data_IF_920947526303
#
_entry.id   IF_920947526303
#
_cell.length_a   1.000
_cell.length_b   1.000
_cell.length_c   1.000
_cell.angle_alpha   90.00
_cell.angle_beta   90.00
_cell.angle_gamma   90.00
#
_symmetry.space_group_name_H-M   'P 1'
#
loop_
_entity.id
_entity.type
_entity.pdbx_description
1 polymer ?
#
# COMPACT_ATOMS: atom_id res chain seq x y z
N UNK A 1 8.60 -9.87 22.47
CA UNK A 1 8.07 -9.20 21.44
C UNK A 1 6.71 -8.65 21.32
N UNK A 2 5.81 -9.42 21.78
CA UNK A 2 4.07 -8.99 22.22
C UNK A 2 3.86 -7.97 22.81
N UNK A 3 4.77 -7.71 23.87
CA UNK A 3 4.56 -6.16 24.89
C UNK A 3 5.19 -4.91 23.61
N UNK A 4 5.69 -5.33 23.03
CA UNK A 4 6.28 -4.35 22.10
C UNK A 4 5.55 -3.94 20.97
N UNK A 5 4.90 -4.72 20.23
CA UNK A 5 3.69 -4.56 19.41
C UNK A 5 2.51 -4.04 20.24
N UNK A 6 1.90 -4.77 21.04
CA UNK A 6 0.76 -3.97 22.06
C UNK A 6 1.07 -2.59 22.57
N UNK A 7 2.78 -1.88 22.39
CA UNK A 7 2.86 -0.49 22.77
C UNK A 7 2.92 0.06 21.74
N UNK A 8 2.94 -0.58 20.33
CA UNK A 8 3.16 0.19 18.87
C UNK A 8 1.43 0.35 18.72
N UNK A 9 0.58 -0.66 18.80
CA UNK A 9 -0.53 -0.47 18.81
C UNK A 9 -1.49 0.36 19.45
N UNK A 10 -1.37 0.44 20.28
CA UNK A 10 -1.92 1.45 21.87
C UNK A 10 -1.30 3.04 21.28
N UNK A 11 -0.57 3.77 20.76
CA UNK A 11 0.52 4.52 20.13
C UNK A 11 -0.80 4.72 18.82
N UNK A 12 -1.40 3.44 17.78
CA UNK A 12 -2.06 3.96 16.92
C UNK A 12 -3.13 4.56 17.33
N UNK A 13 -4.09 3.90 18.32
CA UNK A 13 -5.37 4.05 18.92
C UNK A 13 -5.54 5.71 18.95
N UNK A 14 -4.69 6.26 19.50
CA UNK A 14 -5.19 7.69 19.40
C UNK A 14 -4.31 8.47 18.33
N UNK A 15 -4.16 8.10 17.23
CA UNK A 15 -3.75 8.66 16.47
C UNK A 15 -4.24 9.48 15.13
N UNK A 16 -4.70 10.59 14.85
CA UNK A 16 -5.17 10.98 13.39
C UNK A 16 -5.13 10.11 12.15
N UNK A 17 -3.68 10.39 12.32
CA UNK A 17 -3.11 9.28 11.22
C UNK A 17 -3.96 7.96 10.88
N UNK A 18 -4.51 7.23 11.73
CA UNK A 18 -4.71 6.39 11.22
C UNK A 18 -6.31 6.49 10.54
N UNK A 19 -7.01 7.47 11.29
CA UNK A 19 -8.63 8.48 10.67
C UNK A 19 -8.19 8.54 9.20
N UNK A 20 -6.88 9.53 8.88
CA UNK A 20 -6.80 10.49 8.00
C UNK A 20 -6.66 9.13 6.87
N UNK A 21 -5.66 8.31 7.25
CA UNK A 21 -5.40 6.55 6.06
C UNK A 21 -6.79 6.10 5.79
N UNK A 22 -7.25 5.83 6.91
CA UNK A 22 -8.80 5.59 6.45
C UNK A 22 -9.83 6.59 5.20
N UNK A 23 -9.72 7.44 5.88
CA UNK A 23 -10.50 8.13 4.20
C UNK A 23 -9.62 8.20 3.26
N UNK A 24 -7.99 8.33 3.50
CA UNK A 24 -7.66 7.88 1.98
C UNK A 24 -7.73 6.20 1.46
N UNK A 25 -8.37 5.19 2.07
CA UNK A 25 -8.93 3.78 1.95
C UNK A 25 -9.92 3.95 0.60
N UNK A 26 -10.49 5.16 1.36
CA UNK A 26 -12.50 5.59 0.51
C UNK A 26 -12.18 6.09 -0.41
N UNK A 27 -11.01 7.08 -0.62
CA UNK A 27 -11.11 7.90 -1.72
C UNK A 27 -11.10 7.07 -3.11
N UNK A 28 -10.54 5.90 -3.44
CA UNK A 28 -10.29 5.31 -4.67
C UNK A 28 -11.89 4.31 -4.79
N UNK A 29 -12.68 3.78 -3.74
CA UNK A 29 -14.15 3.27 -4.29
C UNK A 29 -15.15 4.71 -4.82
N UNK A 30 -14.82 5.90 -3.67
CA UNK A 30 -15.46 6.97 -4.05
C UNK A 30 -15.57 7.38 -5.61
N UNK A 31 -14.40 7.54 -6.03
CA UNK A 31 -13.82 8.21 -7.25
C UNK A 31 -14.60 7.19 -8.09
N UNK A 32 -14.40 5.70 -8.11
CA UNK A 32 -14.95 4.95 -8.90
C UNK A 32 -16.31 5.03 -8.75
N UNK A 33 -16.78 5.18 -7.88
CA UNK A 33 -18.69 5.42 -7.50
C UNK A 33 -18.97 6.59 -8.22
N UNK A 34 -18.01 7.55 -8.20
CA UNK A 34 -18.20 8.69 -8.79
C UNK A 34 -18.48 8.92 -10.30
N UNK A 35 -17.43 8.13 -10.47
CA UNK A 35 -17.04 7.87 -12.31
C UNK A 35 -17.89 6.80 -13.04
N UNK A 36 -18.67 5.78 -11.89
CA UNK A 36 -19.79 4.75 -12.60
C UNK A 36 -20.88 5.56 -12.77
N UNK A 37 -21.45 6.04 -11.72
CA UNK A 37 -22.72 7.22 -11.51
C UNK A 37 -22.56 8.20 -13.33
N UNK A 38 -21.59 8.87 -13.18
CA UNK A 38 -21.58 9.65 -14.49
C UNK A 38 -21.65 8.88 -15.54
N UNK A 39 -20.98 7.67 -15.64
CA UNK A 39 -20.95 6.85 -17.26
C UNK A 39 -22.58 6.31 -17.49
N UNK A 40 -23.43 5.60 -16.57
CA UNK A 40 -24.42 5.43 -16.28
C UNK A 40 -25.90 6.79 -16.97
N UNK A 41 -25.09 7.64 -16.39
CA UNK A 41 -25.80 8.76 -16.67
C UNK A 41 -26.06 8.96 -18.25
N UNK A 42 -24.70 8.58 -18.84
CA UNK A 42 -24.60 9.43 -20.13
C UNK A 42 -24.03 8.00 -20.81
N UNK A 43 -24.45 6.90 -20.64
CA UNK A 43 -24.97 5.73 -21.34
C UNK A 43 -25.83 4.79 -20.96
N UNK A 44 -26.92 5.44 -21.27
CA UNK A 44 -27.93 4.63 -20.68
C UNK A 44 -28.28 3.45 -21.09
N UNK A 45 -27.61 2.79 -22.22
CA UNK A 45 -27.81 1.75 -22.48
C UNK A 45 -26.66 0.20 -22.44
N UNK A 46 -26.08 0.56 -21.25
CA UNK A 46 -24.69 -0.22 -21.34
C UNK A 46 -24.83 0.01 -19.71
N UNK A 47 -25.18 -1.74 -19.49
CA UNK A 47 -25.11 -2.47 -18.35
C UNK A 47 -23.52 -2.53 -17.46
N UNK A 48 -23.88 -1.76 -16.23
CA UNK A 48 -22.11 -1.38 -15.55
C UNK A 48 -22.31 -2.93 -14.52
N UNK A 49 -20.89 -3.18 -14.41
CA UNK A 49 -20.69 -5.06 -13.71
C UNK A 49 -20.03 -4.48 -12.91
N UNK A 50 -20.51 -5.20 -11.83
CA UNK A 50 -19.77 -5.20 -10.05
C UNK A 50 -18.22 -6.22 -10.47
N UNK A 51 -17.73 -7.06 -11.40
CA UNK A 51 -16.32 -6.95 -11.61
C UNK A 51 -15.39 -6.38 -12.09
N UNK A 52 -15.93 -5.56 -13.54
CA UNK A 52 -15.41 -4.26 -13.60
C UNK A 52 -15.44 -2.91 -12.80
N UNK A 53 -15.81 -2.51 -12.09
CA UNK A 53 -15.79 -1.65 -11.12
C UNK A 53 -15.00 -1.98 -10.05
N UNK A 54 -14.62 -3.44 -9.13
CA UNK A 54 -13.65 -3.60 -8.18
C UNK A 54 -12.68 -3.71 -9.03
N UNK A 55 -12.04 -3.72 -10.50
CA UNK A 55 -11.16 -4.08 -10.53
C UNK A 55 -10.32 -2.96 -11.06
N UNK A 56 -11.36 -2.04 -11.50
CA UNK A 56 -11.23 0.08 -11.27
C UNK A 56 -11.03 0.54 -10.21
N UNK A 57 -11.50 -0.12 -8.86
CA UNK A 57 -11.36 0.51 -7.58
C UNK A 57 -10.00 -0.11 -7.10
N UNK A 58 -9.64 -1.49 -7.42
CA UNK A 58 -8.16 -2.15 -7.22
C UNK A 58 -6.97 -1.37 -8.41
N UNK A 59 -7.18 -0.94 -9.35
CA UNK A 59 -6.37 -0.13 -9.85
C UNK A 59 -6.01 1.47 -9.30
N UNK A 60 -6.98 1.86 -8.91
CA UNK A 60 -6.54 3.23 -8.70
C UNK A 60 -6.12 3.40 -7.29
N UNK A 61 -6.19 1.65 -6.22
CA UNK A 61 -5.06 1.80 -5.21
C UNK A 61 -4.09 1.45 -5.62
N UNK A 62 -3.69 0.60 -6.34
CA UNK A 62 -2.50 0.09 -6.75
C UNK A 62 -1.51 1.36 -7.61
N UNK A 63 -2.15 2.07 -8.91
CA UNK A 63 -1.60 2.62 -9.06
C UNK A 63 -1.53 4.15 -8.45
N UNK A 64 -2.46 4.22 -8.28
CA UNK A 64 -2.55 5.79 -7.63
C UNK A 64 -2.30 5.95 -6.36
N UNK A 65 -3.58 5.74 -5.35
CA UNK A 65 -3.67 5.82 -4.09
C UNK A 65 -2.86 5.69 -3.22
N UNK A 66 -2.79 4.05 -3.02
CA UNK A 66 -2.06 3.23 -1.90
C UNK A 66 -0.76 3.35 -1.88
N UNK A 67 0.22 3.78 -2.69
CA UNK A 67 1.52 4.15 -2.81
C UNK A 67 1.63 5.48 -1.97
N UNK A 68 1.55 6.52 -2.27
CA UNK A 68 1.21 8.01 -1.43
C UNK A 68 0.78 7.26 0.49
N UNK A 69 -0.50 6.70 0.47
CA UNK A 69 -0.69 6.67 1.59
C UNK A 69 0.03 5.70 2.62
N UNK A 70 0.50 4.26 2.09
CA UNK A 70 1.15 3.75 2.39
C UNK A 70 2.45 4.18 2.90
N UNK A 71 3.04 5.43 1.98
CA UNK A 71 4.72 5.67 2.26
C UNK A 71 4.33 6.85 3.12
N UNK A 72 3.11 7.20 3.19
CA UNK A 72 3.21 8.47 4.61
C UNK A 72 3.39 7.49 5.72
N UNK A 73 2.16 6.59 6.16
CA UNK A 73 1.87 5.64 7.04
C UNK A 73 3.38 4.92 7.56
N UNK A 74 4.15 4.36 6.34
CA UNK A 74 5.98 3.82 6.66
C UNK A 74 6.56 5.03 7.36
N UNK A 75 6.53 6.13 6.48
CA UNK A 75 7.40 7.47 7.23
C UNK A 75 6.91 7.71 8.49
N UNK A 76 5.68 7.76 8.69
CA UNK A 76 4.98 7.73 10.37
C UNK A 76 5.71 6.98 11.44
N UNK A 77 5.70 5.80 11.01
CA UNK A 77 6.16 4.68 11.57
C UNK A 77 7.46 4.73 12.21
N UNK A 78 8.46 5.05 11.13
CA UNK A 78 9.29 5.15 11.34
C UNK A 78 10.20 6.29 11.38
N UNK A 79 9.87 7.36 11.27
CA UNK A 79 10.02 8.75 11.73
C UNK A 79 10.18 9.17 13.03
N UNK A 80 8.56 8.69 13.40
CA UNK A 80 8.17 9.30 14.80
C UNK A 80 9.31 9.20 16.21
N UNK A 81 9.84 8.24 16.10
CA UNK A 81 11.01 8.11 17.25
C UNK A 81 11.69 8.74 17.13
N UNK A 82 12.54 9.87 15.74
CA UNK A 82 13.17 10.17 15.33
C UNK A 82 12.99 11.72 15.76
N UNK A 83 11.76 12.00 15.75
CA UNK A 83 10.94 13.25 15.58
C UNK A 83 11.01 13.38 17.12
N UNK A 84 10.31 12.68 17.85
CA UNK A 84 10.16 12.25 18.92
C UNK A 84 11.65 12.85 19.98
N UNK A 85 12.25 12.17 19.47
CA UNK A 85 13.53 12.43 20.26
C UNK A 85 14.04 10.91 21.22
N UNK A 86 12.25 10.12 20.97
CA UNK A 86 12.57 9.14 22.00
C UNK A 86 13.57 7.77 21.94
N UNK A 87 14.38 7.91 20.40
CA UNK A 87 14.64 6.81 19.85
C UNK A 87 16.20 6.37 21.10
N UNK A 88 16.73 7.69 21.79
CA UNK A 88 17.55 7.16 22.68
C UNK A 88 17.26 6.15 23.73
N UNK A 89 15.96 6.85 24.06
CA UNK A 89 15.57 6.51 25.97
C UNK A 89 14.75 4.80 24.99
N UNK A 90 14.81 4.44 24.00
CA UNK A 90 14.42 2.90 23.42
C UNK A 90 15.65 1.91 23.49
N UNK A 91 16.27 2.86 23.18
CA UNK A 91 17.41 1.95 22.93
C UNK A 91 18.29 1.34 23.69
N UNK A 92 18.21 2.54 25.31
CA UNK A 92 18.94 1.92 26.28
C UNK A 92 17.92 1.00 27.21
N UNK A 93 16.99 0.11 27.05
CA UNK A 93 16.09 -0.41 27.14
C UNK A 93 16.41 -2.15 26.32
N UNK A 94 16.37 -3.03 27.23
CA UNK A 94 17.41 -4.44 26.21
C UNK A 94 16.85 -5.00 25.23
N UNK A 95 16.27 -4.68 24.08
CA UNK A 95 15.84 -4.59 23.16
C UNK A 95 16.71 -4.47 22.16
N UNK A 96 16.85 -5.75 20.80
CA UNK A 96 17.40 -5.57 20.12
C UNK A 96 16.75 -4.80 19.10
N UNK A 97 17.95 -4.06 17.83
CA UNK A 97 17.60 -3.14 16.93
C UNK A 97 16.41 -4.01 15.95
N UNK A 98 16.78 -4.90 15.90
CA UNK A 98 16.38 -5.67 14.57
C UNK A 98 14.53 -6.04 15.03
N UNK A 99 14.53 -6.38 16.61
CA UNK A 99 13.60 -7.06 17.17
C UNK A 99 12.40 -5.49 16.60
N UNK A 100 12.63 -4.11 17.32
CA UNK A 100 11.87 -3.02 16.95
C UNK A 100 11.49 -2.81 15.36
N UNK A 101 12.36 -3.17 14.68
CA UNK A 101 12.02 -3.18 12.74
C UNK A 101 11.27 -3.79 12.59
N UNK A 102 11.53 -4.81 13.33
CA UNK A 102 10.39 -6.10 12.99
C UNK A 102 8.72 -5.41 13.67
N UNK A 103 8.41 -5.48 14.91
CA UNK A 103 7.54 -4.82 15.08
C UNK A 103 6.72 -3.57 14.66
N UNK A 104 7.58 -3.05 13.81
CA UNK A 104 7.11 -1.86 12.89
C UNK A 104 6.73 -2.18 12.07
N UNK A 105 7.40 -3.57 11.04
CA UNK A 105 6.72 -3.99 9.87
C UNK A 105 5.57 -4.97 10.06
N UNK A 106 5.15 -5.72 11.27
CA UNK A 106 4.00 -6.44 11.86
C UNK A 106 3.40 -5.62 11.81
N UNK A 107 2.83 -3.94 12.65
CA UNK A 107 2.28 -3.05 12.54
C UNK A 107 2.11 -2.75 11.30
N UNK A 108 2.90 -2.35 10.57
CA UNK A 108 2.47 -1.99 9.25
C UNK A 108 1.87 -2.42 7.96
N UNK A 109 1.82 -4.03 8.33
CA UNK A 109 1.16 -5.06 7.52
C UNK A 109 0.09 -4.82 7.99
N UNK A 110 -0.81 -4.80 9.65
CA UNK A 110 -1.71 -4.96 10.21
C UNK A 110 -2.76 -3.56 9.50
N UNK A 111 -2.06 -2.56 9.54
CA UNK A 111 -2.70 -1.46 9.40
C UNK A 111 -2.62 -1.22 7.36
N UNK A 112 -2.25 -1.91 6.40
CA UNK A 112 -2.12 -1.35 5.21
C UNK A 112 -3.24 -2.56 4.98
N UNK A 113 -3.29 -4.15 5.89
CA UNK A 113 -4.37 -5.13 5.36
C UNK A 113 -5.89 -4.41 5.78
N UNK A 114 -5.64 -3.61 7.01
CA UNK A 114 -7.31 -3.31 7.63
C UNK A 114 -7.58 -2.27 6.59
N UNK A 115 -6.44 -1.04 6.02
CA UNK A 115 -7.29 0.01 5.02
C UNK A 115 -7.68 -0.91 3.86
N UNK A 116 -6.61 -2.31 3.35
CA UNK A 116 -7.07 -2.67 1.80
C UNK A 116 -8.98 -3.48 2.47
N UNK A 117 -9.03 -4.00 3.46
CA UNK A 117 -10.28 -4.37 3.93
C UNK A 117 -10.97 -3.00 4.02
N UNK A 118 -10.97 -2.28 4.53
CA UNK A 118 -11.87 -0.82 4.52
C UNK A 118 -12.52 -0.66 3.14
N UNK A 119 -11.26 -0.24 1.93
CA UNK A 119 -11.87 -0.32 0.38
C UNK A 119 -12.49 -1.23 -0.13
N UNK A 120 -12.14 -2.45 -0.13
CA UNK A 120 -13.07 -3.43 -0.19
C UNK A 120 -14.52 -3.58 0.32
N UNK A 121 -14.50 -3.09 1.20
CA UNK A 121 -15.79 -3.31 1.82
C UNK A 121 -16.47 -1.74 1.25
N UNK A 122 -16.06 -1.02 1.44
CA UNK A 122 -16.35 0.46 0.68
C UNK A 122 -16.73 0.19 -0.74
N UNK A 123 -16.07 -0.18 -1.56
CA UNK A 123 -16.49 -0.58 -2.54
C UNK A 123 -17.87 -1.63 -2.64
N UNK A 124 -17.60 -2.57 -2.43
CA UNK A 124 -19.02 -3.24 -2.27
C UNK A 124 -19.93 -2.68 -1.78
N UNK A 125 -20.03 -2.07 -0.98
CA UNK A 125 -21.16 -0.75 -0.80
C UNK A 125 -21.67 0.19 -1.74
N UNK A 126 -20.58 0.45 -2.16
CA UNK A 126 -20.78 1.64 -3.70
C UNK A 126 -21.53 1.03 -4.61
N UNK A 127 -20.67 -0.44 -5.03
CA UNK A 127 -21.35 -1.27 -5.62
C UNK A 127 -23.07 -1.43 -5.65
N UNK A 128 -23.16 -1.69 -4.43
CA UNK A 128 -24.53 -1.70 -4.04
C UNK A 128 -25.96 -0.68 -4.60
N UNK A 129 -24.83 0.52 -3.78
CA UNK A 129 -25.48 1.83 -3.94
C UNK A 129 -26.13 2.14 -5.46
N UNK A 130 -25.26 1.81 -6.27
CA UNK A 130 -24.75 2.56 -7.86
C UNK A 130 -25.84 1.29 -8.20
N UNK A 131 -26.34 0.65 -8.34
CA UNK A 131 -27.25 -0.65 -8.48
C UNK A 131 -26.74 -1.51 -9.69
N UNK A 132 -25.54 -1.92 -9.25
CA UNK A 132 -24.23 -2.92 -10.53
C UNK A 132 -24.97 -4.10 -10.76
N UNK A 133 -25.01 -4.57 -11.86
CA UNK A 133 -25.24 -6.02 -12.38
C UNK A 133 -24.28 -6.78 -12.25
N UNK A 134 -25.05 -8.24 -12.13
CA UNK A 134 -23.97 -9.52 -12.24
C UNK A 134 -23.24 -9.41 -10.99
N UNK A 135 -23.71 -9.25 -9.66
CA UNK A 135 -23.20 -9.66 -8.45
C UNK A 135 -23.45 -10.99 -7.86
N UNK A 136 -22.05 -11.46 -7.96
CA UNK A 136 -21.68 -13.15 -7.38
C UNK A 136 -20.78 -13.81 -6.87
N UNK A 137 -21.11 -14.28 -5.56
CA UNK A 137 -20.05 -14.59 -5.07
C UNK A 137 -19.04 -14.51 -4.84
N UNK A 138 -18.76 -15.37 -6.34
CA UNK A 138 -17.75 -15.91 -7.10
C UNK A 138 -17.07 -14.68 -7.21
N UNK A 139 -17.14 -13.49 -8.25
CA UNK A 139 -17.19 -12.23 -8.44
C UNK A 139 -16.16 -11.62 -6.79
N UNK A 140 -17.16 -11.53 -6.46
CA UNK A 140 -16.53 -10.87 -4.68
C UNK A 140 -15.38 -11.41 -3.92
N UNK A 141 -15.63 -13.00 -4.07
CA UNK A 141 -14.06 -13.60 -3.49
C UNK A 141 -12.91 -13.34 -4.13
N UNK A 142 -13.14 -13.47 -5.63
CA UNK A 142 -11.96 -13.02 -6.27
C UNK A 142 -11.66 -11.63 -6.39
N UNK A 143 -12.13 -10.91 -6.18
CA UNK A 143 -12.05 -9.61 -5.46
C UNK A 143 -11.21 -9.22 -4.30
N UNK A 144 -11.54 -9.63 -3.73
CA UNK A 144 -11.00 -9.78 -2.16
C UNK A 144 -9.85 -10.42 -2.28
N UNK A 145 -9.22 -11.49 -3.39
CA UNK A 145 -8.29 -12.01 -2.87
C UNK A 145 -7.62 -11.36 -4.07
N UNK A 146 -7.55 -10.29 -4.93
CA UNK A 146 -6.94 -9.30 -6.02
C UNK A 146 -7.13 -8.12 -5.06
N UNK A 147 -7.53 -8.04 -4.00
CA UNK A 147 -7.78 -6.69 -2.75
C UNK A 147 -6.33 -7.13 -2.20
N UNK A 148 -6.35 -8.01 -1.23
CA UNK A 148 -5.42 -8.70 -0.39
C UNK A 148 -3.90 -8.93 -1.15
N UNK A 149 -3.77 -9.40 -2.34
CA UNK A 149 -2.88 -9.83 -3.07
C UNK A 149 -1.66 -8.75 -3.23
N UNK A 150 -2.91 -7.67 -3.89
CA UNK A 150 -2.26 -5.82 -4.00
C UNK A 150 -1.82 -5.65 -2.66
N UNK A 151 -2.82 -5.54 -1.55
CA UNK A 151 -2.17 -4.72 -0.48
C UNK A 151 0.04 -5.85 -0.05
N UNK A 152 -0.67 -6.98 -0.31
CA UNK A 152 0.86 -7.75 0.31
C UNK A 152 1.89 -7.09 -0.42
N UNK A 153 2.11 -7.29 -1.47
CA UNK A 153 3.24 -6.74 -2.52
C UNK A 153 3.20 -5.41 -2.36
N UNK A 154 2.42 -4.62 -2.36
CA UNK A 154 2.43 -2.98 -1.71
C UNK A 154 3.24 -2.99 -0.78
N UNK A 155 2.71 -3.87 0.30
CA UNK A 155 3.56 -4.12 2.10
C UNK A 155 4.46 -4.09 1.28
N UNK A 156 5.21 -5.19 0.78
CA UNK A 156 6.79 -5.51 0.76
C UNK A 156 7.75 -4.52 -0.09
N UNK A 157 6.60 -3.72 -0.95
CA UNK A 157 7.09 -2.49 -1.43
C UNK A 157 7.21 -1.45 -0.57
N UNK A 158 6.99 -1.26 0.50
CA UNK A 158 7.04 -0.37 1.55
C UNK A 158 8.73 -0.39 2.19
N UNK A 159 9.42 -1.36 1.74
CA UNK A 159 10.68 -1.37 2.46
C UNK A 159 11.84 -0.35 1.66
N UNK A 160 11.68 0.14 0.39
CA UNK A 160 12.45 1.08 0.02
C UNK A 160 12.46 2.49 0.18
N UNK A 161 10.63 2.75 0.99
CA UNK A 161 10.47 3.78 1.49
C UNK A 161 10.82 4.17 2.95
N UNK A 162 10.82 2.60 3.81
CA UNK A 162 11.84 3.12 5.40
C UNK A 162 13.17 3.40 4.80
N UNK A 163 13.92 2.73 3.96
CA UNK A 163 15.35 2.82 3.77
C UNK A 163 15.42 4.44 3.55
N UNK A 164 14.84 5.39 2.57
CA UNK A 164 15.07 6.15 2.23
C UNK A 164 14.43 7.55 3.79
N UNK A 165 13.21 7.00 4.51
CA UNK A 165 12.84 7.63 5.88
C UNK A 165 13.91 7.24 6.92
N UNK A 166 14.97 6.31 6.95
CA UNK A 166 15.80 6.29 7.95
C UNK A 166 17.26 6.67 7.61
N UNK A 167 17.71 7.11 6.01
CA UNK A 167 18.50 7.69 5.67
C UNK A 167 18.89 9.67 6.08
N UNK A 168 17.23 10.05 5.32
CA UNK A 168 16.99 11.32 5.39
C UNK A 168 16.33 12.29 6.60
N UNK A 169 15.86 10.95 7.65
CA UNK A 169 15.22 11.20 8.45
C UNK A 169 14.07 12.55 8.12
N UNK A 170 13.72 13.14 7.39
CA UNK A 170 12.35 13.74 6.98
C UNK A 170 11.68 13.18 6.61
N UNK A 171 10.24 13.68 6.68
CA UNK A 171 9.24 13.05 6.82
C UNK A 171 9.05 13.89 5.26
N UNK A 172 9.13 14.86 5.01
CA UNK A 172 8.88 15.79 2.98
C UNK A 172 9.37 14.75 2.54
N UNK A 173 10.59 14.22 2.61
CA UNK A 173 11.61 13.17 1.64
C UNK A 173 11.10 12.04 1.11
N UNK A 174 10.16 11.43 2.11
CA UNK A 174 9.73 10.56 1.71
C UNK A 174 8.47 9.95 0.54
N UNK A 175 7.42 11.32 1.31
CA UNK A 175 6.42 12.20 0.55
C UNK A 175 6.67 12.24 -1.17
N UNK A 176 7.68 12.94 -1.17
CA UNK A 176 8.16 13.41 -2.55
C UNK A 176 8.53 12.04 -3.19
N UNK A 177 9.21 11.03 -2.47
CA UNK A 177 9.65 9.86 -3.49
C UNK A 177 8.25 8.52 -3.55
N UNK A 178 7.60 9.15 -2.69
CA UNK A 178 6.26 8.39 -3.32
C UNK A 178 5.33 9.09 -4.21
N UNK A 179 5.35 9.98 -4.55
CA UNK A 179 5.00 11.20 -5.54
C UNK A 179 5.48 10.44 -6.68
N UNK A 180 7.13 10.61 -6.66
CA UNK A 180 7.60 10.21 -7.98
C UNK A 180 7.24 9.13 -8.51
N UNK A 181 6.92 8.05 -7.53
CA UNK A 181 6.78 6.30 -7.96
C UNK A 181 5.59 6.14 -8.50
N UNK A 182 4.77 7.37 -7.96
CA UNK A 182 3.10 7.08 -9.02
C UNK A 182 3.00 7.93 -9.94
N UNK A 183 3.55 8.88 -9.64
CA UNK A 183 4.11 9.33 -11.19
C UNK A 183 4.57 8.44 -12.45
N UNK A 184 5.42 7.90 -12.38
CA UNK A 184 6.05 6.49 -12.99
C UNK A 184 5.33 5.28 -13.11
N UNK A 185 4.54 5.12 -12.49
CA UNK A 185 3.18 4.38 -12.46
C UNK A 185 1.93 4.55 -13.49
N UNK A 186 2.16 6.06 -13.30
CA UNK A 186 0.60 6.70 -14.20
C UNK A 186 1.66 6.73 -16.07
N UNK A 187 3.05 7.02 -15.61
CA UNK A 187 3.83 6.71 -16.88
C UNK A 187 4.19 5.77 -18.26
N UNK A 188 4.16 4.77 -17.43
CA UNK A 188 4.39 3.20 -17.65
C UNK A 188 3.17 2.37 -18.27
N UNK A 189 1.61 3.13 -17.25
CA UNK A 189 0.89 2.39 -17.83
C UNK A 189 0.14 2.06 -18.79
N UNK A 190 -0.16 0.89 -19.34
CA UNK A 190 -0.55 0.41 -20.31
C UNK A 190 0.67 0.01 -21.34
N UNK A 191 1.86 0.18 -20.95
CA UNK A 191 3.06 0.15 -21.93
C UNK A 191 3.51 -1.60 -21.17
N UNK A 192 4.23 -2.39 -22.32
CA UNK A 192 5.08 -3.47 -21.59
C UNK A 192 5.93 -3.36 -20.12
N UNK A 193 6.68 -2.40 -19.85
CA UNK A 193 7.62 -2.18 -19.15
C UNK A 193 6.79 -1.80 -18.04
N UNK A 194 5.43 -1.97 -17.69
CA UNK A 194 4.30 -2.00 -16.38
C UNK A 194 4.66 -3.75 -15.63
N UNK A 195 5.28 -4.34 -16.54
CA UNK A 195 5.19 -5.52 -16.00
C UNK A 195 6.69 -5.48 -15.34
N UNK A 196 7.44 -4.92 -15.51
CA UNK A 196 9.03 -4.79 -15.01
C UNK A 196 9.51 -3.91 -13.67
N UNK A 197 8.38 -2.43 -13.90
CA UNK A 197 8.25 -1.65 -12.96
C UNK A 197 7.71 -1.99 -11.50
N UNK A 198 8.54 -2.17 -10.55
CA UNK A 198 8.30 -3.13 -9.22
C UNK A 198 6.67 -2.27 -8.58
N UNK A 199 5.97 -1.24 -8.52
CA UNK A 199 5.25 -0.45 -8.12
C UNK A 199 4.22 -0.78 -9.41
N UNK A 200 3.99 -0.95 -10.12
CA UNK A 200 2.89 -1.01 -11.50
C UNK A 200 2.64 -2.41 -11.99
N UNK A 201 4.16 -3.49 -11.64
CA UNK A 201 3.50 -5.12 -11.57
C UNK A 201 2.74 -5.66 -10.33
N UNK A 202 2.56 -5.02 -9.23
CA UNK A 202 1.54 -5.23 -8.61
C UNK A 202 0.26 -5.39 -9.69
N UNK A 203 -0.06 -4.35 -10.16
CA UNK A 203 -1.59 -4.36 -10.83
C UNK A 203 -1.94 -5.16 -12.04
N UNK A 204 -0.21 -5.85 -12.90
CA UNK A 204 -0.11 -6.80 -13.90
C UNK A 204 -0.57 -8.12 -12.93
N UNK A 205 0.05 -8.15 -11.83
CA UNK A 205 0.11 -9.65 -10.92
C UNK A 205 -1.36 -9.70 -10.38
N UNK A 206 -2.32 -8.90 -9.63
CA UNK A 206 -3.68 -8.73 -9.29
C UNK A 206 -4.73 -8.96 -10.47
N UNK A 207 -4.27 -8.12 -11.62
CA UNK A 207 -5.35 -8.44 -12.53
C UNK A 207 -5.08 -9.40 -13.14
N UNK A 208 -3.61 -9.96 -13.38
CA UNK A 208 -3.50 -11.14 -14.56
C UNK A 208 -3.11 -11.15 -15.79
N UNK A 209 -3.37 -9.89 -16.32
CA UNK A 209 -2.81 -9.19 -17.45
C UNK A 209 -1.63 -9.29 -17.86
N UNK A 210 -1.18 -9.98 -18.40
CA UNK A 210 0.48 -10.41 -18.50
C UNK A 210 0.45 -10.31 -19.67
N UNK A 211 2.23 -9.41 -20.06
CA UNK A 211 2.58 -8.93 -21.61
C UNK A 211 3.19 -9.83 -21.65
N UNK A 212 2.97 -10.60 -23.33
CA UNK A 212 2.91 -11.67 -24.00
C UNK A 212 4.78 -11.86 -24.25
N UNK A 213 5.25 -9.85 -24.22
CA UNK A 213 6.39 -9.79 -24.01
C UNK A 213 7.55 -10.27 -22.82
N UNK A 214 6.89 -10.22 -21.65
CA UNK A 214 7.79 -10.62 -20.47
C UNK A 214 6.87 -11.71 -19.81
N UNK A 215 8.19 -12.53 -19.31
CA UNK A 215 7.82 -13.97 -18.45
C UNK A 215 7.22 -13.32 -17.00
N UNK A 216 6.27 -13.83 -16.83
CA UNK A 216 5.77 -13.50 -15.24
C UNK A 216 6.19 -13.54 -13.97
N UNK A 217 7.01 -14.36 -14.40
CA UNK A 217 8.36 -14.40 -13.00
C UNK A 217 9.41 -12.98 -12.90
N UNK A 218 9.06 -12.79 -14.20
CA UNK A 218 10.14 -11.09 -14.16
C UNK A 218 9.53 -9.74 -13.36
N UNK A 219 8.16 -9.82 -13.04
CA UNK A 219 7.26 -9.01 -12.52
C UNK A 219 7.30 -9.18 -10.42
N UNK A 220 7.51 -10.65 -10.47
CA UNK A 220 7.85 -11.37 -9.05
C UNK A 220 9.27 -11.09 -8.94
N UNK A 221 9.89 -11.20 -9.86
CA UNK A 221 11.32 -10.75 -9.52
C UNK A 221 11.64 -9.47 -9.19
N UNK A 222 11.08 -8.67 -10.04
CA UNK A 222 11.32 -7.19 -9.64
C UNK A 222 11.12 -6.61 -8.43
N UNK A 223 9.60 -6.99 -8.02
CA UNK A 223 9.16 -6.86 -6.37
C UNK A 223 10.24 -7.25 -5.30
N UNK A 224 10.03 -8.76 -5.64
CA UNK A 224 11.26 -9.11 -4.40
C UNK A 224 12.48 -8.91 -4.19
N UNK A 225 13.33 -8.68 -5.35
CA UNK A 225 14.42 -8.09 -5.64
C UNK A 225 14.22 -6.42 -4.98
N UNK A 226 13.63 -5.64 -4.99
CA UNK A 226 13.91 -4.19 -4.92
C UNK A 226 13.45 -4.17 -3.47
N UNK A 227 12.05 -5.12 -2.69
CA UNK A 227 11.85 -5.23 -1.77
C UNK A 227 12.95 -5.68 -0.53
N UNK A 228 13.56 -6.73 -1.06
CA UNK A 228 14.62 -7.57 -0.33
C UNK A 228 15.63 -6.88 0.10
N UNK A 229 16.49 -6.21 -1.12
CA UNK A 229 17.68 -5.59 -1.42
C UNK A 229 17.60 -3.80 -0.58
N UNK A 230 16.53 -3.44 -0.62
CA UNK A 230 16.20 -2.17 0.34
C UNK A 230 15.89 -2.21 1.83
N UNK A 231 15.27 -3.45 1.86
CA UNK A 231 15.39 -4.09 3.29
C UNK A 231 16.72 -4.86 4.23
N UNK A 232 17.45 -5.05 3.85
CA UNK A 232 19.00 -5.44 3.99
C UNK A 232 19.93 -3.70 4.24
N UNK A 233 19.57 -3.22 3.04
CA UNK A 233 20.34 -1.92 3.86
C UNK A 233 19.52 -1.09 4.48
N UNK A 234 18.01 -1.07 4.64
CA UNK A 234 17.50 -0.22 5.56
C UNK A 234 18.23 -1.34 7.45
N UNK A 235 18.32 -2.68 7.43
CA UNK A 235 18.64 -3.37 8.43
C UNK A 235 20.40 -2.80 9.06
N UNK A 236 20.87 -3.28 8.09
CA UNK A 236 22.64 -2.90 7.90
C UNK A 236 22.49 -1.15 8.09
N UNK A 237 21.69 -0.13 8.05
CA UNK A 237 22.37 0.71 8.33
C UNK A 237 21.46 1.59 10.07
N UNK A 238 20.52 0.35 10.08
CA UNK A 238 19.72 0.84 11.64
C UNK A 238 20.91 0.04 12.57
N UNK A 239 21.65 -0.89 12.78
CA UNK A 239 22.57 -1.52 13.19
C UNK A 239 23.72 -1.10 13.59
N UNK A 240 24.18 -0.32 12.59
CA UNK A 240 25.67 0.64 12.66
C UNK A 240 26.15 1.76 13.18
N UNK A 241 24.40 2.03 13.23
CA UNK A 241 24.48 3.78 13.97
C UNK A 241 24.48 3.66 15.17
N UNK A 242 25.70 4.27 15.28
CA UNK A 242 25.84 4.59 16.83
C UNK A 242 24.79 5.85 17.24
N UNK A 243 24.01 5.49 18.23
CA UNK A 243 22.91 6.77 18.29
C UNK A 243 23.51 7.63 19.36
N UNK A 244 24.55 8.63 19.19
CA UNK A 244 24.78 10.00 20.39
C UNK A 244 23.42 10.74 20.46
#
# INVERSE_FOLDING_TARGET
MVNLLYTEVLKLKRSYMFFISLLGAVAAPFITFVSTLVKQHKFSDQTFLFKTFFTDVNFYILMLIGVPIYGVITTYLFNREYAERTLKNLLTIPVSKVSLVFSKLLLLLLWILTLTLVSFLTATIFGFIAYLDDFSISVWLRSLKEFITGGLLLFSLSTPIILVTLLIRNYVASIIVTIIITMVNVMIYGSEYSALYPWSAVEVITTGHFFKQYAAFLSYMSIFATSILCLILALFYFQRKDVQ
#
